data_IF_225437033194
#
_entry.id   IF_225437033194
#
_cell.length_a   1.000
_cell.length_b   1.000
_cell.length_c   1.000
_cell.angle_alpha   90.00
_cell.angle_beta   90.00
_cell.angle_gamma   90.00
#
_symmetry.space_group_name_H-M   'P 1'
#
loop_
_entity.id
_entity.type
_entity.pdbx_description
1 polymer ?
#
# COMPACT_ATOMS: atom_id res chain seq x y z
N UNK A 1 -65.45 15.71 38.29
CA UNK A 1 -65.57 16.30 39.50
C UNK A 1 -64.35 15.37 40.42
N UNK A 2 -62.96 15.82 40.42
CA UNK A 2 -62.53 15.90 41.79
C UNK A 2 -61.90 14.97 43.07
N UNK A 3 -61.06 14.74 43.18
CA UNK A 3 -59.77 15.81 43.78
C UNK A 3 -58.23 14.39 43.16
N UNK A 4 -56.95 14.46 43.20
CA UNK A 4 -56.36 15.51 43.97
C UNK A 4 -55.74 15.28 44.80
N UNK A 5 -54.35 14.68 44.71
CA UNK A 5 -53.26 15.24 45.91
C UNK A 5 -52.89 14.09 46.49
N UNK A 6 -51.73 13.35 46.86
CA UNK A 6 -50.67 13.59 46.89
C UNK A 6 -49.15 13.05 47.92
N UNK A 7 -48.04 13.26 47.53
CA UNK A 7 -46.94 13.14 49.19
C UNK A 7 -46.37 11.57 48.59
N UNK A 8 -44.75 12.23 48.81
CA UNK A 8 -43.15 11.25 48.32
C UNK A 8 -43.01 11.17 49.30
N UNK A 9 -41.92 9.35 49.64
CA UNK A 9 -41.01 9.23 50.75
C UNK A 9 -40.21 8.48 50.18
N UNK A 10 -38.93 8.98 49.52
CA UNK A 10 -37.41 8.34 49.61
C UNK A 10 -36.73 7.77 50.70
N UNK A 11 -36.67 6.48 51.16
CA UNK A 11 -35.68 6.59 52.05
C UNK A 11 -34.55 5.52 51.07
N UNK A 12 -33.30 5.88 51.22
CA UNK A 12 -31.96 5.46 50.69
C UNK A 12 -31.85 4.83 52.27
N UNK A 13 -31.40 3.33 52.11
CA UNK A 13 -30.62 2.98 53.53
C UNK A 13 -29.33 1.95 52.76
N UNK A 14 -28.05 2.58 53.19
CA UNK A 14 -26.91 2.28 52.56
C UNK A 14 -26.19 0.87 53.11
N UNK A 15 -25.79 -0.17 52.92
CA UNK A 15 -24.64 -0.89 53.93
C UNK A 15 -24.80 -1.61 54.29
N UNK A 16 -25.11 -3.03 54.64
CA UNK A 16 -23.88 -3.81 54.85
C UNK A 16 -23.66 -5.19 54.52
N UNK A 17 -22.49 -5.62 53.89
CA UNK A 17 -21.53 -6.48 52.99
C UNK A 17 -21.74 -7.93 54.34
N UNK A 18 -22.51 -8.84 54.00
CA UNK A 18 -22.58 -9.93 54.56
C UNK A 18 -21.25 -11.05 53.66
N UNK A 19 -19.68 -11.42 54.07
CA UNK A 19 -19.07 -12.36 53.34
C UNK A 19 -19.59 -13.58 54.14
N UNK A 20 -19.98 -14.63 53.02
CA UNK A 20 -20.07 -16.01 52.92
C UNK A 20 -19.59 -16.93 51.87
N UNK A 21 -18.30 -16.84 52.28
CA UNK A 21 -17.54 -17.86 51.66
C UNK A 21 -17.82 -19.24 51.17
N UNK A 22 -18.18 -19.68 50.40
CA UNK A 22 -18.48 -20.99 49.51
C UNK A 22 -18.05 -21.45 48.06
N UNK A 23 -16.83 -21.76 48.01
CA UNK A 23 -16.48 -22.64 46.69
C UNK A 23 -17.15 -23.69 46.35
N UNK A 24 -18.19 -23.40 44.89
CA UNK A 24 -18.24 -24.95 44.34
C UNK A 24 -18.65 -24.31 42.94
N UNK A 25 -17.68 -24.66 41.75
CA UNK A 25 -17.57 -25.24 40.73
C UNK A 25 -19.16 -25.61 40.22
N UNK A 26 -19.90 -25.39 39.84
CA UNK A 26 -20.81 -26.23 38.95
C UNK A 26 -20.87 -25.29 37.76
N UNK A 27 -20.59 -25.84 36.56
CA UNK A 27 -20.53 -25.20 35.06
C UNK A 27 -22.09 -25.29 34.91
N UNK A 28 -22.85 -24.37 34.51
CA UNK A 28 -24.25 -24.15 33.57
C UNK A 28 -23.89 -23.93 32.07
N UNK A 29 -23.74 -24.31 31.48
CA UNK A 29 -23.29 -23.74 29.88
C UNK A 29 -25.02 -23.58 29.24
N UNK A 30 -24.63 -22.09 29.69
CA UNK A 30 -26.37 -21.62 28.66
C UNK A 30 -25.85 -21.28 27.46
N UNK A 31 -25.50 -22.00 26.71
CA UNK A 31 -25.33 -22.12 24.85
C UNK A 31 -26.20 -20.74 24.19
N UNK A 32 -25.38 -19.59 24.70
CA UNK A 32 -25.51 -18.57 23.73
C UNK A 32 -25.44 -18.70 22.65
N UNK A 33 -26.26 -18.97 21.40
CA UNK A 33 -25.93 -18.84 19.69
C UNK A 33 -25.57 -17.61 19.57
N UNK A 34 -24.25 -16.94 19.63
CA UNK A 34 -23.79 -15.87 18.71
C UNK A 34 -23.85 -15.62 17.09
N UNK A 35 -25.25 -15.64 17.22
CA UNK A 35 -25.24 -15.78 15.35
C UNK A 35 -23.56 -14.86 14.77
N UNK A 36 -23.20 -15.77 13.85
CA UNK A 36 -21.94 -15.67 13.17
C UNK A 36 -22.87 -14.60 12.16
N UNK A 37 -21.87 -13.18 12.46
CA UNK A 37 -22.17 -11.85 11.12
C UNK A 37 -21.96 -12.59 9.82
N UNK A 38 -22.80 -12.63 8.92
CA UNK A 38 -22.65 -12.61 7.87
C UNK A 38 -21.76 -11.56 7.55
N UNK A 39 -19.88 -12.16 7.18
CA UNK A 39 -19.28 -11.07 6.41
C UNK A 39 -19.31 -10.60 5.33
N UNK A 40 -19.90 -9.33 4.80
CA UNK A 40 -20.50 -8.77 3.90
C UNK A 40 -19.32 -8.73 2.48
N UNK A 41 -19.03 -9.67 1.60
CA UNK A 41 -18.66 -9.41 1.08
C UNK A 41 -18.60 -8.50 0.08
N UNK A 42 -17.71 -7.56 -0.52
CA UNK A 42 -17.78 -6.52 -1.40
C UNK A 42 -17.26 -6.91 -2.65
N UNK A 43 -18.35 -6.68 -3.39
CA UNK A 43 -18.16 -6.75 -4.79
C UNK A 43 -18.75 -5.85 -5.79
N UNK A 44 -17.84 -5.37 -7.09
CA UNK A 44 -18.41 -4.50 -7.58
C UNK A 44 -18.74 -4.96 -9.50
N UNK A 45 -19.68 -3.57 -10.24
CA UNK A 45 -19.78 -4.53 -11.06
C UNK A 45 -18.87 -3.92 -12.62
N UNK A 46 -18.93 -4.70 -13.46
CA UNK A 46 -18.38 -4.47 -14.66
C UNK A 46 -18.08 -2.86 -14.91
N UNK A 47 -19.51 -2.19 -14.88
CA UNK A 47 -19.54 -0.71 -15.28
C UNK A 47 -18.60 -0.08 -14.07
N UNK A 48 -18.88 -0.30 -13.00
CA UNK A 48 -17.78 0.21 -11.76
C UNK A 48 -16.72 -0.18 -12.00
N UNK A 49 -16.27 -1.16 -12.33
CA UNK A 49 -14.58 -1.63 -12.79
C UNK A 49 -14.25 -0.46 -13.91
N UNK A 50 -14.87 -0.94 -15.29
CA UNK A 50 -14.84 0.10 -16.27
C UNK A 50 -15.04 1.37 -16.31
N UNK A 51 -15.84 2.03 -15.55
CA UNK A 51 -15.27 3.69 -15.01
C UNK A 51 -14.05 3.30 -14.23
N UNK A 52 -13.59 2.79 -13.21
CA UNK A 52 -11.74 3.00 -12.45
C UNK A 52 -11.16 2.55 -13.24
N UNK A 53 -10.83 1.93 -14.33
CA UNK A 53 -10.05 1.39 -15.03
C UNK A 53 -9.76 2.68 -16.11
N UNK A 54 -10.69 3.48 -16.46
CA UNK A 54 -11.09 4.90 -17.39
C UNK A 54 -10.14 5.85 -16.64
N UNK A 55 -10.81 5.64 -14.99
CA UNK A 55 -9.48 6.77 -14.02
C UNK A 55 -8.04 6.57 -13.84
N UNK A 56 -7.58 4.86 -13.59
CA UNK A 56 -6.56 4.38 -13.75
C UNK A 56 -5.38 4.59 -14.77
N UNK A 57 -6.29 4.58 -15.98
CA UNK A 57 -5.37 4.48 -17.88
C UNK A 57 -5.27 5.71 -17.40
N UNK A 58 -6.39 7.26 -17.35
CA UNK A 58 -6.27 8.66 -17.46
C UNK A 58 -4.99 9.03 -16.19
N UNK A 59 -5.29 8.49 -15.35
CA UNK A 59 -3.80 8.47 -14.18
C UNK A 59 -2.53 8.22 -14.42
N UNK A 60 -1.92 7.22 -15.61
CA UNK A 60 -1.07 6.61 -15.98
C UNK A 60 -0.81 7.66 -16.97
N UNK A 61 -1.43 8.35 -18.03
CA UNK A 61 -1.17 8.75 -19.25
C UNK A 61 -0.57 10.43 -18.79
N UNK A 62 -1.17 10.79 -17.53
CA UNK A 62 -0.79 12.10 -17.17
C UNK A 62 0.27 12.26 -16.23
N UNK A 63 0.79 10.94 -15.56
CA UNK A 63 1.43 10.89 -14.22
C UNK A 63 2.81 9.85 -14.83
N UNK A 64 2.72 9.25 -15.64
CA UNK A 64 3.64 8.03 -16.48
C UNK A 64 3.86 7.29 -15.27
N UNK A 65 2.89 6.82 -14.06
CA UNK A 65 2.91 5.97 -12.75
C UNK A 65 1.91 5.42 -12.64
N UNK A 66 1.60 4.42 -11.89
CA UNK A 66 0.38 4.13 -11.23
C UNK A 66 -0.34 4.56 -10.55
N UNK A 67 -1.70 4.77 -9.62
CA UNK A 67 -2.14 5.46 -8.63
C UNK A 67 -2.29 4.64 -7.40
N UNK A 68 -1.51 4.64 -5.88
CA UNK A 68 -1.59 3.63 -4.92
C UNK A 68 -3.05 3.26 -5.35
N UNK A 69 -4.06 3.81 -5.36
CA UNK A 69 -5.72 2.97 -5.16
C UNK A 69 -6.16 3.85 -6.54
N UNK A 70 -7.55 2.93 -6.28
CA UNK A 70 -8.69 3.76 -7.08
C UNK A 70 -9.65 3.89 -6.21
N UNK A 71 -10.24 4.96 -6.10
CA UNK A 71 -11.87 4.93 -6.09
C UNK A 71 -13.07 4.01 -5.89
N UNK A 72 -13.64 2.90 -5.45
CA UNK A 72 -14.59 2.50 -6.83
C UNK A 72 -15.85 2.27 -5.37
N UNK A 73 -17.10 2.91 -6.00
CA UNK A 73 -17.98 3.14 -4.82
C UNK A 73 -18.15 3.32 -3.42
N UNK A 74 -17.24 4.38 -3.23
CA UNK A 74 -15.91 5.04 -2.06
C UNK A 74 -15.54 3.91 -1.42
N UNK A 75 -14.96 3.29 -2.28
CA UNK A 75 -13.98 2.20 -1.21
C UNK A 75 -12.73 2.41 -1.76
N UNK A 76 -11.70 2.13 -1.23
CA UNK A 76 -10.33 2.45 -1.62
C UNK A 76 -9.84 0.71 -2.19
N UNK A 77 -9.52 0.92 -3.10
CA UNK A 77 -8.86 -0.16 -3.97
C UNK A 77 -7.52 -0.32 -4.27
N UNK A 78 -6.92 -1.15 -3.63
CA UNK A 78 -5.36 -1.02 -3.74
C UNK A 78 -5.01 -1.76 -5.29
N UNK A 79 -3.96 -0.60 -5.98
CA UNK A 79 -3.47 -1.80 -7.22
C UNK A 79 -3.32 -3.15 -7.65
N UNK A 80 -2.76 -3.96 -6.55
CA UNK A 80 -2.82 -5.75 -6.49
C UNK A 80 -4.74 -6.09 -6.67
N UNK A 81 -5.51 -5.33 -5.78
CA UNK A 81 -6.94 -5.94 -5.72
C UNK A 81 -7.67 -5.30 -6.97
N UNK A 82 -6.99 -4.33 -7.49
CA UNK A 82 -7.40 -3.91 -8.47
C UNK A 82 -7.34 -4.63 -9.79
N UNK A 83 -5.91 -5.31 -9.99
CA UNK A 83 -5.36 -6.12 -11.01
C UNK A 83 -6.12 -7.36 -10.92
N UNK A 84 -6.70 -7.79 -9.69
CA UNK A 84 -7.33 -9.14 -9.45
C UNK A 84 -8.58 -8.25 -10.47
N UNK A 85 -9.53 -7.43 -9.98
CA UNK A 85 -10.91 -7.15 -10.57
C UNK A 85 -11.30 -6.90 -11.97
N UNK A 86 -10.14 -6.44 -12.55
CA UNK A 86 -10.07 -5.78 -13.92
C UNK A 86 -9.48 -7.48 -14.62
N UNK A 87 -8.63 -8.02 -14.16
CA UNK A 87 -8.33 -9.39 -14.92
C UNK A 87 -10.01 -10.16 -14.79
N UNK A 88 -10.09 -10.32 -13.93
CA UNK A 88 -11.62 -10.97 -13.63
C UNK A 88 -12.91 -11.06 -14.39
N UNK A 89 -12.69 -9.13 -15.01
CA UNK A 89 -13.86 -8.52 -15.81
C UNK A 89 -13.70 -9.14 -17.46
N UNK A 90 -12.33 -9.06 -17.67
CA UNK A 90 -11.75 -8.85 -18.76
C UNK A 90 -12.42 -10.47 -19.05
N UNK A 91 -11.86 -11.50 -18.03
CA UNK A 91 -11.91 -13.23 -18.54
C UNK A 91 -13.59 -13.44 -18.32
N UNK A 92 -14.22 -12.34 -17.55
CA UNK A 92 -15.55 -13.04 -17.97
C UNK A 92 -15.98 -11.79 -19.36
N UNK A 93 -15.99 -11.30 -19.37
CA UNK A 93 -16.24 -10.47 -20.84
C UNK A 93 -16.08 -11.33 -21.80
N UNK A 94 -14.78 -12.28 -21.65
CA UNK A 94 -14.96 -13.38 -22.98
C UNK A 94 -15.47 -14.46 -23.08
N UNK A 95 -16.38 -14.57 -22.16
CA UNK A 95 -17.45 -15.62 -21.93
C UNK A 95 -18.34 -15.54 -21.30
N UNK A 96 -18.75 -13.81 -22.12
CA UNK A 96 -19.90 -13.46 -21.95
C UNK A 96 -21.10 -13.14 -20.53
N UNK A 97 -19.80 -12.92 -20.19
CA UNK A 97 -20.68 -12.72 -18.47
C UNK A 97 -20.36 -11.85 -17.83
N UNK A 98 -21.24 -10.81 -17.71
CA UNK A 98 -21.53 -9.27 -16.66
C UNK A 98 -22.04 -9.55 -15.23
N UNK A 99 -21.76 -10.75 -14.75
CA UNK A 99 -22.14 -10.89 -12.99
C UNK A 99 -20.75 -9.60 -12.24
N UNK A 100 -21.45 -9.31 -11.10
CA UNK A 100 -20.60 -8.94 -9.94
C UNK A 100 -19.45 -9.38 -9.29
N UNK A 101 -18.41 -8.66 -9.70
CA UNK A 101 -17.15 -9.57 -9.17
C UNK A 101 -16.63 -9.39 -7.82
N UNK A 102 -16.42 -10.12 -6.92
CA UNK A 102 -16.22 -9.79 -5.47
C UNK A 102 -14.46 -9.51 -5.32
N UNK A 103 -14.57 -8.36 -4.49
CA UNK A 103 -12.93 -7.76 -4.23
C UNK A 103 -12.08 -9.19 -3.34
N UNK A 104 -10.99 -9.26 -3.83
CA UNK A 104 -9.56 -10.34 -3.02
C UNK A 104 -9.09 -9.79 -2.15
N UNK A 105 -8.88 -9.93 -1.24
CA UNK A 105 -7.46 -9.55 -0.53
C UNK A 105 -6.29 -9.91 -1.27
N UNK A 106 -5.57 -8.91 -1.51
CA UNK A 106 -4.27 -9.43 -2.69
C UNK A 106 -3.49 -8.23 -2.42
N UNK A 107 -1.85 -9.14 -1.87
CA UNK A 107 -0.42 -8.64 -1.37
C UNK A 107 -0.13 -7.85 -2.93
N UNK A 108 0.62 -7.04 -2.94
CA UNK A 108 1.53 -6.73 -4.00
C UNK A 108 2.63 -7.50 -4.44
N UNK A 109 3.19 -7.58 -5.77
CA UNK A 109 4.41 -8.82 -5.83
C UNK A 109 5.41 -8.32 -5.14
N UNK A 110 6.56 -8.76 -5.29
CA UNK A 110 7.51 -9.11 -4.23
C UNK A 110 8.60 -8.48 -5.38
N UNK A 111 8.93 -8.80 -6.44
CA UNK A 111 9.99 -8.42 -7.38
C UNK A 111 9.76 -8.02 -9.03
N UNK A 112 9.09 -7.16 -9.20
CA UNK A 112 8.10 -7.11 -10.59
C UNK A 112 9.57 -7.17 -11.47
N UNK A 113 9.25 -8.29 -12.59
CA UNK A 113 10.43 -7.72 -13.80
C UNK A 113 9.94 -7.75 -15.32
N UNK A 114 10.60 -6.86 -16.26
CA UNK A 114 9.95 -6.82 -17.27
C UNK A 114 11.35 -6.59 -18.50
N UNK A 115 10.90 -7.52 -19.30
CA UNK A 115 11.76 -7.60 -20.80
C UNK A 115 10.94 -7.48 -21.64
N UNK A 116 9.74 -6.92 -21.62
CA UNK A 116 8.76 -6.83 -23.00
C UNK A 116 8.87 -6.02 -23.95
N UNK A 117 8.88 -5.96 -25.04
CA UNK A 117 9.22 -5.53 -26.11
C UNK A 117 8.10 -4.12 -26.87
N UNK A 118 8.09 -3.51 -27.35
CA UNK A 118 7.01 -2.52 -27.87
C UNK A 118 6.50 -3.61 -29.15
N UNK A 119 5.02 -3.37 -29.12
CA UNK A 119 3.97 -4.55 -30.03
C UNK A 119 2.70 -4.22 -30.02
N UNK A 120 1.85 -5.26 -30.22
CA UNK A 120 0.33 -5.87 -30.16
C UNK A 120 0.39 -6.71 -29.36
N UNK A 121 -0.75 -7.06 -28.50
CA UNK A 121 -1.06 -8.34 -28.11
C UNK A 121 -2.60 -8.68 -28.54
N UNK A 122 -2.93 -9.32 -29.31
CA UNK A 122 -4.05 -9.92 -29.75
C UNK A 122 -5.06 -9.93 -28.91
N UNK A 123 -6.62 -10.12 -28.76
CA UNK A 123 -7.22 -10.00 -28.40
C UNK A 123 -7.36 -11.73 -27.61
N UNK A 124 -6.81 -12.44 -28.38
CA UNK A 124 -6.92 -14.12 -27.65
C UNK A 124 -5.59 -14.18 -26.79
N UNK A 125 -4.20 -13.16 -27.00
CA UNK A 125 -3.31 -13.12 -25.76
C UNK A 125 -3.20 -12.36 -24.74
N UNK A 126 -4.24 -11.18 -24.86
CA UNK A 126 -4.30 -10.19 -24.02
C UNK A 126 -5.29 -11.23 -23.11
N UNK A 127 -6.77 -11.84 -23.29
CA UNK A 127 -7.45 -12.51 -22.88
C UNK A 127 -7.07 -13.70 -21.97
N UNK A 128 -5.93 -14.28 -22.71
CA UNK A 128 -5.28 -15.73 -22.35
C UNK A 128 -4.05 -14.87 -20.75
N UNK A 129 -3.67 -13.79 -20.62
CA UNK A 129 -3.17 -13.37 -19.58
C UNK A 129 -4.06 -13.05 -19.05
N UNK A 130 -4.64 -12.04 -18.91
CA UNK A 130 -5.87 -11.84 -17.67
C UNK A 130 -6.64 -13.31 -17.04
N UNK A 131 -6.85 -14.06 -17.80
CA UNK A 131 -6.99 -15.65 -17.24
C UNK A 131 -5.94 -16.30 -16.85
N UNK A 132 -4.34 -16.40 -16.75
CA UNK A 132 -3.46 -16.28 -16.27
C UNK A 132 -2.88 -16.04 -14.77
N UNK A 133 -3.20 -14.76 -15.11
CA UNK A 133 -3.41 -13.64 -13.60
C UNK A 133 -4.19 -13.74 -12.65
N UNK A 134 -5.46 -14.09 -13.32
CA UNK A 134 -6.50 -14.24 -12.38
C UNK A 134 -6.18 -15.97 -11.52
N UNK A 135 -6.04 -16.62 -12.47
CA UNK A 135 -5.53 -17.79 -11.73
C UNK A 135 -4.32 -17.81 -10.56
N UNK A 136 -3.23 -17.12 -10.68
CA UNK A 136 -2.34 -16.46 -10.01
C UNK A 136 -2.54 -15.65 -8.76
N UNK A 137 -3.24 -15.18 -9.07
CA UNK A 137 -4.03 -14.15 -7.77
C UNK A 137 -4.60 -15.32 -7.06
N UNK A 138 -5.64 -16.33 -7.40
CA UNK A 138 -6.19 -16.60 -6.83
C UNK A 138 -5.87 -18.10 -5.92
N UNK A 139 -4.77 -18.46 -6.48
CA UNK A 139 -3.98 -19.47 -5.66
C UNK A 139 -3.26 -19.04 -4.81
N UNK A 140 -2.18 -18.02 -4.80
CA UNK A 140 -1.69 -16.79 -4.04
C UNK A 140 -1.77 -16.42 -3.37
N UNK A 141 -3.16 -15.34 -3.70
CA UNK A 141 -3.37 -14.03 -2.29
C UNK A 141 -2.55 -13.28 -2.83
N UNK A 142 -1.46 -13.07 -4.13
CA UNK A 142 -1.11 -11.91 -4.36
C UNK A 142 -0.61 -12.04 -5.70
N UNK A 143 -0.23 -10.85 -5.95
CA UNK A 143 -0.27 -10.12 -8.09
C UNK A 143 1.09 -10.59 -8.37
N UNK A 144 1.10 -11.48 -9.59
CA UNK A 144 2.28 -11.98 -9.97
C UNK A 144 3.16 -10.87 -9.80
N UNK A 145 4.48 -11.48 -10.41
CA UNK A 145 5.46 -10.16 -10.84
C UNK A 145 5.50 -9.55 -12.30
N UNK A 146 5.16 -10.42 -12.97
CA UNK A 146 5.08 -10.73 -14.46
C UNK A 146 4.37 -11.65 -14.88
N UNK A 147 4.00 -11.65 -15.79
CA UNK A 147 3.27 -12.80 -16.86
C UNK A 147 3.94 -12.59 -18.46
N UNK A 148 3.90 -14.12 -18.51
CA UNK A 148 4.85 -14.23 -20.03
C UNK A 148 3.84 -13.90 -21.21
N UNK A 149 4.48 -13.51 -22.50
CA UNK A 149 3.49 -12.98 -23.49
C UNK A 149 4.63 -13.60 -24.81
N UNK A 150 3.82 -13.04 -25.90
CA UNK A 150 4.92 -13.02 -27.18
C UNK A 150 5.64 -12.30 -27.80
N UNK A 151 5.42 -11.09 -26.34
CA UNK A 151 6.27 -10.00 -26.68
C UNK A 151 7.68 -9.76 -25.14
N UNK A 152 7.37 -11.02 -24.90
CA UNK A 152 8.32 -11.21 -23.46
C UNK A 152 7.69 -11.26 -22.09
N UNK A 153 8.38 -10.84 -20.72
CA UNK A 153 7.74 -10.42 -19.53
C UNK A 153 7.23 -9.35 -19.64
N UNK A 154 6.01 -9.33 -19.29
CA UNK A 154 4.76 -8.07 -19.08
C UNK A 154 4.98 -8.35 -17.35
N UNK A 155 5.37 -6.97 -16.94
CA UNK A 155 5.50 -7.17 -15.30
C UNK A 155 4.20 -6.52 -14.94
N UNK A 156 3.84 -6.86 -13.22
CA UNK A 156 2.57 -6.44 -12.68
C UNK A 156 2.07 -4.52 -13.19
N UNK A 157 3.13 -3.53 -13.13
CA UNK A 157 2.57 -2.94 -13.40
C UNK A 157 1.86 -2.42 -14.72
N UNK A 158 2.30 -2.84 -15.63
CA UNK A 158 1.95 -3.38 -17.05
C UNK A 158 0.60 -3.75 -17.44
N UNK A 159 0.56 -4.69 -16.96
CA UNK A 159 -0.62 -5.64 -16.69
C UNK A 159 -1.76 -4.94 -16.05
N UNK A 160 -1.22 -3.92 -15.44
CA UNK A 160 -2.62 -3.08 -14.14
C UNK A 160 -3.24 -2.11 -15.79
N UNK A 161 -2.11 -1.40 -16.34
CA UNK A 161 -2.31 -0.36 -16.99
C UNK A 161 -2.50 -0.91 -18.67
N UNK A 162 -2.02 -2.16 -19.07
CA UNK A 162 -2.94 -2.97 -19.99
C UNK A 162 -3.87 -3.12 -20.09
N UNK A 163 -4.42 -3.78 -19.05
CA UNK A 163 -6.62 -3.95 -18.61
C UNK A 163 -6.86 -2.77 -18.34
N UNK A 164 -6.43 -2.06 -18.13
CA UNK A 164 -6.71 -1.00 -17.75
C UNK A 164 -7.60 -0.03 -19.11
N UNK A 165 -6.36 -0.36 -19.91
CA UNK A 165 -6.99 0.40 -21.63
C UNK A 165 -7.92 -0.42 -22.30
N UNK A 166 -7.50 -1.59 -22.15
CA UNK A 166 -8.53 -2.75 -22.65
C UNK A 166 -10.27 -2.45 -21.73
N UNK A 167 -10.52 -2.68 -21.07
CA UNK A 167 -11.60 -2.32 -20.17
C UNK A 167 -12.19 -0.95 -20.59
N UNK A 168 -11.26 0.53 -20.51
CA UNK A 168 -11.78 1.85 -20.96
C UNK A 168 -12.19 1.68 -22.21
N UNK A 169 -11.89 1.24 -22.97
CA UNK A 169 -12.00 0.86 -25.00
C UNK A 169 -13.38 0.44 -24.33
N UNK A 170 -13.47 -0.99 -23.52
CA UNK A 170 -15.00 -2.17 -23.83
C UNK A 170 -16.06 -0.93 -23.09
N UNK A 171 -15.81 -0.41 -21.94
CA UNK A 171 -16.95 0.69 -21.49
C UNK A 171 -17.10 1.50 -22.52
N UNK A 172 -16.32 2.16 -23.18
CA UNK A 172 -16.54 3.29 -24.21
C UNK A 172 -17.27 2.37 -25.63
N UNK A 173 -16.78 1.56 -25.88
CA UNK A 173 -17.17 1.16 -27.29
C UNK A 173 -18.17 -0.66 -26.93
N UNK A 174 -18.57 -0.75 -26.27
CA UNK A 174 -19.76 -1.82 -25.65
C UNK A 174 -18.58 -3.30 -26.14
N UNK A 175 -17.52 -3.24 -26.64
CA UNK A 175 -16.99 -4.65 -26.99
C UNK A 175 -15.45 -4.91 -26.67
N UNK A 176 -14.60 -5.94 -26.40
CA UNK A 176 -13.80 -5.68 -26.13
C UNK A 176 -12.66 -5.49 -27.43
N UNK A 177 -11.39 -4.61 -27.75
CA UNK A 177 -10.74 -3.98 -28.52
C UNK A 177 -10.05 -5.57 -29.44
N UNK A 178 -9.61 -5.60 -30.49
CA UNK A 178 -8.96 -6.56 -31.68
C UNK A 178 -7.71 -6.66 -30.84
N UNK A 179 -6.99 -5.58 -30.39
CA UNK A 179 -5.63 -5.77 -29.99
C UNK A 179 -5.53 -4.61 -28.91
N UNK A 180 -4.57 -5.35 -28.11
CA UNK A 180 -3.74 -3.78 -27.10
C UNK A 180 -2.13 -3.75 -27.23
N UNK A 181 -2.44 -2.46 -27.75
CA UNK A 181 -0.58 -1.71 -28.11
C UNK A 181 -0.19 -1.53 -26.69
N UNK A 182 1.24 -2.21 -26.26
CA UNK A 182 1.89 -1.97 -25.23
C UNK A 182 3.34 -2.21 -25.74
N UNK A 183 3.38 -1.31 -24.93
CA UNK A 183 4.85 -0.87 -24.78
C UNK A 183 6.01 -1.39 -23.42
N UNK A 184 7.05 -1.89 -23.62
CA UNK A 184 7.81 -1.72 -21.99
C UNK A 184 6.93 -0.86 -21.42
N UNK A 185 6.70 -0.98 -20.00
CA UNK A 185 6.34 0.17 -18.75
C UNK A 185 7.19 0.83 -18.37
N UNK A 186 7.19 1.53 -19.36
CA UNK A 186 8.04 3.18 -18.88
C UNK A 186 8.60 2.73 -16.97
N UNK A 187 10.00 2.92 -17.03
CA UNK A 187 10.55 2.62 -15.95
C UNK A 187 10.04 3.67 -15.34
N UNK A 188 8.96 4.18 -14.09
CA UNK A 188 9.53 4.35 -13.06
C UNK A 188 10.97 3.96 -12.83
N UNK A 189 12.15 4.58 -13.46
CA UNK A 189 12.62 5.93 -13.83
C UNK A 189 11.26 6.57 -13.80
N UNK A 190 11.12 7.22 -13.01
CA UNK A 190 11.57 8.98 -12.85
C UNK A 190 12.99 8.67 -13.62
N UNK A 191 13.42 8.36 -14.38
CA UNK A 191 13.78 9.58 -15.26
C UNK A 191 12.84 10.44 -15.32
N UNK A 192 12.63 11.87 -14.21
CA UNK A 192 13.45 12.74 -13.47
C UNK A 192 15.22 11.82 -13.61
N UNK A 193 15.52 11.79 -15.07
CA UNK A 193 16.97 12.35 -14.81
C UNK A 193 16.69 13.20 -13.93
N UNK A 194 17.41 13.10 -12.06
CA UNK A 194 17.20 13.92 -11.64
C UNK A 194 18.23 15.16 -12.09
N UNK A 195 17.71 16.15 -12.63
CA UNK A 195 18.49 17.30 -12.97
C UNK A 195 19.81 16.88 -12.14
N UNK A 196 21.19 16.83 -12.41
CA UNK A 196 22.29 16.60 -12.07
C UNK A 196 22.46 16.96 -10.64
N UNK A 197 21.81 18.63 -10.19
CA UNK A 197 21.54 19.29 -8.99
C UNK A 197 20.91 18.34 -8.27
N UNK A 198 19.67 17.22 -8.19
CA UNK A 198 19.07 16.29 -7.36
C UNK A 198 20.06 15.46 -6.36
N UNK A 199 20.91 14.87 -7.70
CA UNK A 199 21.82 13.55 -7.14
C UNK A 199 22.55 14.21 -6.54
N UNK A 200 23.47 14.99 -6.94
CA UNK A 200 24.41 16.31 -6.32
C UNK A 200 23.54 17.10 -4.86
N UNK A 201 22.18 17.12 -5.05
CA UNK A 201 21.82 17.41 -3.57
C UNK A 201 21.36 16.16 -2.62
N UNK A 202 21.17 15.04 -2.98
CA UNK A 202 21.09 13.63 -2.56
C UNK A 202 22.74 13.37 -1.66
N UNK A 203 23.64 13.63 -2.55
CA UNK A 203 25.13 13.50 -2.05
C UNK A 203 25.72 14.45 -1.42
N UNK A 204 25.49 15.55 -1.21
CA UNK A 204 25.56 16.71 -0.90
C UNK A 204 24.91 16.85 0.88
N UNK A 205 24.31 16.76 0.70
CA UNK A 205 23.02 16.20 2.15
C UNK A 205 23.70 15.08 2.62
N UNK A 206 24.11 13.77 2.04
CA UNK A 206 24.98 12.61 2.70
C UNK A 206 26.24 12.93 3.11
N UNK A 207 27.04 13.58 2.41
CA UNK A 207 28.34 14.31 2.94
C UNK A 207 28.16 15.40 4.29
N UNK A 208 27.27 15.80 4.10
CA UNK A 208 26.77 16.58 5.56
C UNK A 208 26.28 15.98 6.44
N UNK A 209 25.50 15.14 6.34
CA UNK A 209 24.84 14.13 7.34
C UNK A 209 25.89 13.25 8.04
N UNK A 210 27.28 12.88 7.38
CA UNK A 210 27.86 11.73 7.87
C UNK A 210 29.05 12.77 8.52
N UNK A 211 28.97 14.01 9.06
CA UNK A 211 30.04 14.62 9.98
C UNK A 211 28.97 14.40 11.03
N UNK A 212 27.80 14.53 11.32
CA UNK A 212 27.15 14.21 12.56
C UNK A 212 27.91 12.76 13.52
N UNK A 213 28.12 12.56 14.72
CA UNK A 213 28.35 11.83 15.46
C UNK A 213 26.70 10.89 15.66
N UNK A 214 26.87 9.82 15.73
CA UNK A 214 25.78 9.07 16.60
C UNK A 214 26.25 8.87 17.88
N UNK A 215 24.90 9.51 18.54
CA UNK A 215 25.07 9.81 20.14
C UNK A 215 23.59 9.58 20.61
N UNK A 216 23.60 8.56 21.31
CA UNK A 216 21.89 7.85 22.37
C UNK A 216 21.83 9.15 22.68
N UNK A 217 20.50 9.16 22.91
CA UNK A 217 19.16 10.07 24.16
C UNK A 217 19.17 11.55 23.53
N UNK A 218 19.84 12.05 22.00
CA UNK A 218 19.45 13.02 21.33
C UNK A 218 19.01 12.71 19.98
N UNK A 219 17.25 12.87 20.58
CA UNK A 219 16.28 12.48 19.84
C UNK A 219 16.06 13.37 18.72
N UNK A 220 16.50 14.72 19.07
CA UNK A 220 15.63 15.80 18.29
C UNK A 220 16.46 16.21 16.76
N UNK A 221 15.97 16.45 15.87
CA UNK A 221 16.80 16.79 14.89
C UNK A 221 17.51 18.11 14.78
N UNK A 222 16.79 19.24 15.49
CA UNK A 222 17.88 20.60 15.94
C UNK A 222 18.60 20.29 16.89
N UNK A 223 19.28 19.50 17.25
CA UNK A 223 20.81 18.54 17.94
C UNK A 223 21.54 18.74 16.59
N UNK A 224 21.69 18.36 15.81
CA UNK A 224 22.61 17.76 14.54
C UNK A 224 22.79 19.05 14.02
N UNK A 225 22.61 19.90 13.83
CA UNK A 225 23.11 21.41 13.12
C UNK A 225 23.64 22.15 13.61
N UNK A 226 23.03 21.93 15.76
CA UNK A 226 23.19 22.65 16.25
C UNK A 226 24.69 22.05 17.26
N UNK A 227 24.81 21.09 17.43
CA UNK A 227 25.81 20.26 18.35
C UNK A 227 26.68 19.30 17.48
N UNK A 228 26.47 18.97 16.07
CA UNK A 228 27.24 17.78 15.36
C UNK A 228 27.20 16.59 15.65
N UNK A 229 25.91 16.11 16.92
CA UNK A 229 25.52 14.77 16.55
C UNK A 229 24.07 14.64 16.70
N UNK A 230 23.87 13.54 16.80
CA UNK A 230 22.31 12.94 17.20
C UNK A 230 22.25 11.56 17.37
N UNK A 231 21.21 10.69 17.81
CA UNK A 231 20.81 9.64 17.57
C UNK A 231 20.18 9.51 16.50
N UNK A 232 19.38 8.18 15.94
CA UNK A 232 18.88 7.67 15.10
C UNK A 232 17.36 8.43 14.77
N UNK A 233 16.73 8.79 15.67
CA UNK A 233 15.53 9.74 15.47
C UNK A 233 16.19 10.97 15.45
N UNK A 234 16.74 11.63 15.84
CA UNK A 234 17.12 13.05 15.22
C UNK A 234 17.95 12.65 13.93
N UNK A 235 18.70 11.78 13.69
CA UNK A 235 18.72 11.87 12.17
C UNK A 235 17.78 11.42 11.24
N UNK A 236 17.03 10.26 11.26
CA UNK A 236 16.40 10.25 10.10
C UNK A 236 15.56 11.54 10.00
N UNK A 237 15.09 12.42 11.30
CA UNK A 237 13.86 13.46 11.07
C UNK A 237 15.18 14.69 10.38
N UNK A 238 16.25 14.66 10.61
CA UNK A 238 17.16 15.57 10.06
C UNK A 238 17.11 15.65 8.26
N UNK A 239 17.64 13.96 8.05
CA UNK A 239 17.63 13.83 6.59
C UNK A 239 16.30 13.61 6.16
N UNK A 240 15.13 13.83 6.85
CA UNK A 240 13.75 13.34 6.17
C UNK A 240 13.88 15.32 5.75
N UNK A 241 13.94 16.26 6.14
CA UNK A 241 13.60 17.76 6.48
C UNK A 241 14.18 17.95 5.32
N UNK A 242 15.87 17.57 5.26
CA UNK A 242 16.40 18.20 3.78
C UNK A 242 16.36 17.47 2.38
N UNK A 243 15.96 16.42 2.87
CA UNK A 243 15.48 15.32 1.78
C UNK A 243 14.11 15.90 0.87
N UNK A 244 13.53 16.47 1.44
CA UNK A 244 11.89 16.58 1.52
C UNK A 244 11.75 18.17 0.80
N UNK A 245 12.86 18.94 1.46
CA UNK A 245 13.00 20.08 1.35
C UNK A 245 13.58 20.51 -0.22
N UNK A 246 14.92 19.64 -0.29
CA UNK A 246 15.45 19.10 -1.87
C UNK A 246 14.21 18.76 -2.82
N UNK A 247 12.79 18.73 -2.50
CA UNK A 247 11.68 17.97 -3.62
C UNK A 247 12.60 16.34 -4.01
N UNK A 248 12.97 15.70 -3.01
CA UNK A 248 13.60 14.34 -2.75
C UNK A 248 12.28 13.52 -2.65
N UNK A 249 11.82 11.89 -2.75
CA UNK A 249 10.43 11.81 -2.20
C UNK A 249 11.32 10.64 -0.99
N UNK A 250 10.72 11.17 -0.06
CA UNK A 250 11.19 10.43 1.27
C UNK A 250 10.89 10.39 2.72
N UNK A 251 11.18 9.19 3.09
CA UNK A 251 10.20 7.93 4.23
C UNK A 251 11.55 8.01 5.28
N UNK A 252 10.66 7.95 6.69
CA UNK A 252 11.12 7.24 7.63
C UNK A 252 10.71 6.08 8.34
N UNK A 253 11.51 5.26 8.20
CA UNK A 253 10.79 3.99 9.10
C UNK A 253 11.25 3.53 10.19
N UNK A 254 11.02 2.82 10.72
CA UNK A 254 11.31 2.24 12.16
C UNK A 254 10.71 0.77 12.21
N UNK A 255 11.53 0.26 13.52
CA UNK A 255 10.81 -1.36 13.54
C UNK A 255 9.99 -1.12 14.78
N UNK A 256 8.90 -2.50 14.89
CA UNK A 256 8.30 -2.66 15.91
C UNK A 256 8.92 -3.09 16.91
N UNK A 257 10.32 -4.30 16.43
CA UNK A 257 10.71 -4.38 17.35
C UNK A 257 12.08 -4.38 17.35
N UNK A 258 13.39 -3.91 18.29
CA UNK A 258 14.52 -3.51 17.77
C UNK A 258 15.50 -5.12 17.90
N UNK A 259 14.46 -6.22 18.00
CA UNK A 259 15.97 -7.09 18.02
C UNK A 259 16.55 -7.47 19.28
N UNK A 260 17.61 -7.28 19.48
CA UNK A 260 18.71 -7.54 20.65
C UNK A 260 19.05 -5.87 21.02
N UNK A 261 19.01 -4.91 19.84
CA UNK A 261 19.17 -3.47 19.91
C UNK A 261 17.92 -2.69 20.22
N UNK A 262 17.92 -1.45 20.64
CA UNK A 262 16.82 -0.65 21.24
C UNK A 262 16.63 -0.57 19.98
N UNK A 263 14.68 0.13 19.85
CA UNK A 263 14.24 0.91 18.69
C UNK A 263 15.14 1.33 17.57
N UNK A 264 14.72 1.40 16.19
CA UNK A 264 15.68 1.90 15.52
C UNK A 264 14.80 2.76 14.48
N UNK A 265 15.17 3.91 13.67
CA UNK A 265 14.87 4.54 12.84
C UNK A 265 16.44 4.92 11.54
N UNK A 266 15.44 4.62 10.33
CA UNK A 266 15.72 5.22 9.36
C UNK A 266 15.15 5.89 8.12
N UNK A 267 16.10 6.24 6.78
CA UNK A 267 15.52 7.25 6.11
C UNK A 267 15.01 5.71 4.58
N UNK A 268 14.27 5.95 3.86
CA UNK A 268 14.51 5.43 2.47
C UNK A 268 13.97 6.62 1.68
N UNK A 269 14.62 6.73 0.60
CA UNK A 269 14.10 7.62 -0.44
C UNK A 269 14.05 7.00 -1.71
N UNK A 270 13.39 7.73 -2.53
CA UNK A 270 13.11 7.28 -3.61
C UNK A 270 13.26 8.36 -4.75
N UNK A 271 14.34 7.80 -5.20
CA UNK A 271 14.88 8.50 -6.73
C UNK A 271 14.45 8.03 -7.92
N UNK A 272 13.77 7.40 -8.13
CA UNK A 272 13.23 6.71 -9.12
C UNK A 272 13.57 5.21 -9.28
N UNK A 273 14.05 4.18 -8.65
CA UNK A 273 14.41 3.00 -8.47
C UNK A 273 13.49 2.27 -7.60
N UNK A 274 12.13 3.31 -7.11
CA UNK A 274 11.82 2.25 -5.81
C UNK A 274 12.38 3.05 -4.39
N UNK A 275 11.31 2.88 -3.39
CA UNK A 275 12.18 2.83 -2.39
C UNK A 275 13.06 2.40 -2.08
N UNK A 276 14.28 2.90 -1.59
CA UNK A 276 15.96 2.21 -1.04
C UNK A 276 16.29 2.86 0.07
N UNK A 277 16.46 1.93 0.96
CA UNK A 277 17.25 2.47 2.17
C UNK A 277 18.31 3.46 2.08
N UNK A 278 18.24 4.78 2.74
CA UNK A 278 19.75 5.50 2.60
C UNK A 278 21.06 5.29 2.38
N UNK A 279 22.09 5.61 1.55
CA UNK A 279 23.21 4.67 1.79
C UNK A 279 24.13 5.16 2.93
N UNK A 280 23.90 4.93 4.14
CA UNK A 280 24.77 5.46 4.95
C UNK A 280 26.41 5.09 4.97
N UNK A 281 26.96 4.02 4.99
CA UNK A 281 27.87 3.14 4.05
C UNK A 281 28.83 4.04 2.92
N UNK A 282 28.04 4.26 1.68
CA UNK A 282 28.42 5.20 0.76
C UNK A 282 28.98 6.83 1.42
N UNK A 283 28.27 6.79 2.57
CA UNK A 283 28.62 8.45 2.76
C UNK A 283 29.37 8.50 4.15
N UNK A 284 30.20 7.19 4.64
CA UNK A 284 31.28 7.00 5.99
C UNK A 284 30.01 7.67 7.19
N UNK A 285 28.96 7.42 7.14
CA UNK A 285 28.10 7.95 8.17
C UNK A 285 28.35 6.90 9.57
N UNK A 286 28.26 7.61 10.80
CA UNK A 286 28.46 7.04 12.14
C UNK A 286 26.91 6.60 12.33
N UNK A 287 25.99 6.70 11.52
CA UNK A 287 24.59 5.99 11.62
C UNK A 287 24.31 4.67 11.14
N UNK A 288 23.35 3.69 11.44
CA UNK A 288 23.02 2.70 10.70
C UNK A 288 21.85 2.79 10.08
N UNK A 289 21.69 2.03 8.57
CA UNK A 289 20.94 1.70 7.85
C UNK A 289 20.14 0.42 8.86
N UNK A 290 19.13 0.33 8.05
CA UNK A 290 17.44 -0.78 8.25
C UNK A 290 18.12 -1.67 9.39
N UNK A 291 17.71 -1.85 10.37
CA UNK A 291 17.97 -2.97 11.39
C UNK A 291 16.89 -3.46 12.06
N UNK A 292 16.52 -4.53 13.03
CA UNK A 292 15.66 -5.18 13.67
C UNK A 292 14.62 -5.60 12.73
N UNK A 293 13.58 -6.06 13.46
CA UNK A 293 12.04 -6.62 12.38
C UNK A 293 10.85 -6.06 12.70
N UNK A 294 10.02 -6.56 11.56
CA UNK A 294 8.46 -5.64 11.48
C UNK A 294 8.37 -4.17 11.34
N UNK A 295 9.04 -3.75 10.10
CA UNK A 295 9.21 -2.29 9.83
C UNK A 295 7.51 -1.78 8.99
N UNK A 296 7.84 -0.18 9.51
CA UNK A 296 6.34 0.45 9.10
C UNK A 296 7.51 1.70 8.97
N UNK A 297 6.53 2.39 7.94
CA UNK A 297 6.76 3.82 7.58
C UNK A 297 5.98 4.69 8.61
N UNK A 298 6.90 5.44 9.41
CA UNK A 298 6.25 6.82 10.70
C UNK A 298 6.11 7.42 10.04
N UNK A 299 6.88 8.27 8.54
CA UNK A 299 6.46 9.32 8.25
C UNK A 299 6.82 9.60 6.52
N UNK A 300 5.84 10.11 5.49
CA UNK A 300 6.02 10.03 3.91
C UNK A 300 5.93 11.61 3.57
N UNK A 301 7.10 11.90 2.86
CA UNK A 301 6.58 13.31 2.04
C UNK A 301 5.89 13.11 0.73
N UNK A 302 5.40 11.71 0.75
CA UNK A 302 4.07 11.78 -0.46
C UNK A 302 3.38 11.01 0.07
#
# INVERSE_FOLDING_TARGET
MLLLSGLVLFFNVSGASAVTTNNINVTNHTKTTVASQATVKTSFTPSQIGAASSKVKSYYEKNNKLPCYVTINNKNVTMPQFLQLISDDIYQLSNKKTTSITLKNVTAPSNPVENLKSGQLTKTEYINLAKITRSYIYANGKAPNYENCSLGKIKYQNLIYSFSKILAFQAANNRLPNYDSVAPFSKTSTTNKISSNALASVDSIGYAEAKFRDVQGQSSASVMDKCGYGDCWADSSWLYNKLSAAGIPVRIMSTTSGGIYYLHRWVEINTGNGWQTWNYAKYNSQHYSALGSGHYVVKSSV
#
